data_IF_454288228369
#
_entry.id   IF_454288228369
#
_cell.length_a   1.000
_cell.length_b   1.000
_cell.length_c   1.000
_cell.angle_alpha   90.00
_cell.angle_beta   90.00
_cell.angle_gamma   90.00
#
_symmetry.space_group_name_H-M   'P 1'
#
loop_
_entity.id
_entity.type
_entity.pdbx_description
1 polymer ?
#
# COMPACT_ATOMS: atom_id res chain seq x y z
N UNK A 1 8.40 -12.35 11.57
CA UNK A 1 9.83 -13.04 11.05
C UNK A 1 9.70 -13.47 9.33
N UNK A 2 8.56 -14.54 8.92
CA UNK A 2 8.27 -14.59 7.92
C UNK A 2 8.52 -13.36 6.52
N UNK A 3 7.51 -12.66 6.93
CA UNK A 3 7.67 -11.39 5.79
C UNK A 3 9.28 -10.80 5.77
N UNK A 4 9.83 -10.39 6.71
CA UNK A 4 11.46 -10.27 6.53
C UNK A 4 12.12 -11.16 5.84
N UNK A 5 12.24 -12.57 5.84
CA UNK A 5 12.38 -13.65 5.17
C UNK A 5 12.10 -13.42 3.57
N UNK A 6 10.72 -13.33 3.33
CA UNK A 6 10.19 -12.99 2.02
C UNK A 6 10.54 -11.49 1.18
N UNK A 7 10.59 -11.08 1.99
CA UNK A 7 10.86 -9.66 1.71
C UNK A 7 12.90 -10.07 0.84
N UNK A 8 13.47 -10.25 2.25
CA UNK A 8 14.92 -10.58 1.36
C UNK A 8 15.35 -11.64 0.82
N UNK A 9 14.27 -12.40 0.38
CA UNK A 9 14.20 -13.61 -0.60
C UNK A 9 13.85 -12.93 -2.13
N UNK A 10 12.26 -12.06 -2.18
CA UNK A 10 12.24 -11.20 -3.26
C UNK A 10 13.60 -10.07 -3.33
N UNK A 11 14.00 -9.69 -2.83
CA UNK A 11 15.05 -8.47 -3.34
C UNK A 11 16.37 -9.02 -3.72
N UNK A 12 16.38 -10.36 -3.10
CA UNK A 12 17.48 -10.87 -3.95
C UNK A 12 17.71 -11.52 -5.24
N UNK A 13 16.24 -11.86 -5.72
CA UNK A 13 15.88 -11.79 -6.99
C UNK A 13 15.64 -10.98 -8.07
N UNK A 14 15.70 -9.85 -7.31
CA UNK A 14 15.64 -8.99 -7.99
C UNK A 14 14.47 -8.24 -8.99
N UNK A 15 12.91 -8.54 -7.57
CA UNK A 15 12.13 -8.04 -8.11
C UNK A 15 11.96 -6.80 -8.09
N UNK A 16 10.93 -6.18 -9.20
CA UNK A 16 11.00 -4.88 -9.30
C UNK A 16 10.17 -4.17 -8.56
N UNK A 17 9.04 -4.86 -7.69
CA UNK A 17 7.73 -4.18 -7.01
C UNK A 17 7.92 -5.00 -5.85
N UNK A 18 7.72 -4.45 -4.68
CA UNK A 18 6.71 -5.23 -3.31
C UNK A 18 5.98 -4.29 -2.83
N UNK A 19 4.75 -5.29 -2.80
CA UNK A 19 3.23 -4.61 -2.29
C UNK A 19 3.30 -5.29 -0.95
N UNK A 20 3.02 -3.98 0.21
CA UNK A 20 3.53 -4.22 1.36
C UNK A 20 1.48 -4.43 1.89
N UNK A 21 1.07 -5.50 2.20
CA UNK A 21 -0.26 -6.03 2.54
C UNK A 21 -0.66 -5.06 4.51
N UNK A 22 -1.67 -4.54 4.44
CA UNK A 22 -2.26 -4.81 5.82
C UNK A 22 -1.68 -3.06 6.37
N UNK A 23 -1.49 -2.35 5.56
CA UNK A 23 -0.98 -1.05 5.56
C UNK A 23 -1.70 -0.31 6.53
N UNK A 24 -1.95 0.61 7.42
CA UNK A 24 -2.69 0.95 8.44
C UNK A 24 -2.04 2.46 8.44
N UNK A 25 -0.65 3.03 8.83
CA UNK A 25 -0.17 4.12 8.89
C UNK A 25 0.71 4.79 8.40
N UNK A 26 1.05 5.65 7.98
CA UNK A 26 2.34 6.43 7.33
C UNK A 26 3.86 6.02 7.70
N UNK A 27 3.80 5.58 8.98
CA UNK A 27 5.02 4.47 9.52
C UNK A 27 5.51 3.40 8.90
N UNK A 28 4.16 2.51 8.68
CA UNK A 28 4.27 1.40 8.20
C UNK A 28 4.98 1.30 6.57
N UNK A 29 5.15 2.42 6.12
CA UNK A 29 6.11 2.50 4.62
C UNK A 29 7.01 2.97 4.39
N UNK A 30 7.55 3.88 5.85
CA UNK A 30 8.53 4.09 6.53
C UNK A 30 9.62 3.16 6.62
N UNK A 31 9.08 2.37 7.54
CA UNK A 31 9.61 1.32 7.85
C UNK A 31 9.96 0.09 6.55
N UNK A 32 9.11 -0.22 5.76
CA UNK A 32 9.30 -1.01 4.63
C UNK A 32 10.58 -0.24 3.92
N UNK A 33 10.04 0.76 3.26
CA UNK A 33 11.39 1.71 2.72
C UNK A 33 12.70 1.27 3.45
N UNK A 34 12.87 1.69 4.67
CA UNK A 34 14.03 0.75 4.84
C UNK A 34 14.62 0.07 4.74
N UNK A 35 13.76 -0.90 4.71
CA UNK A 35 14.13 -2.46 4.47
C UNK A 35 14.45 -2.25 2.96
N UNK A 36 13.45 -2.26 2.20
CA UNK A 36 14.08 -2.09 0.95
C UNK A 36 15.57 -1.34 -0.16
N UNK A 37 14.79 0.07 0.41
CA UNK A 37 16.19 0.73 -0.11
C UNK A 37 16.04 1.43 -1.51
N UNK A 38 16.47 0.88 -2.08
CA UNK A 38 16.42 1.80 -3.94
C UNK A 38 16.34 0.33 -4.64
N UNK A 39 16.39 -1.12 -3.75
CA UNK A 39 16.44 -2.02 -4.87
C UNK A 39 14.62 -2.40 -5.29
N UNK A 40 13.92 -1.89 -5.23
CA UNK A 40 12.61 -2.04 -5.96
C UNK A 40 11.28 -0.82 -5.26
N UNK A 41 10.07 -0.80 -6.23
CA UNK A 41 9.24 0.09 -5.52
C UNK A 41 8.34 -0.24 -4.36
N UNK A 42 7.75 0.23 -3.85
CA UNK A 42 7.05 0.24 -2.97
C UNK A 42 5.47 0.62 -2.99
N UNK A 43 4.62 -0.34 -3.06
CA UNK A 43 3.09 -0.14 -3.36
C UNK A 43 2.67 -0.40 -2.36
N UNK A 44 1.24 0.41 -1.66
CA UNK A 44 0.89 0.43 -0.69
C UNK A 44 -0.56 -0.30 -0.66
N UNK A 45 -1.10 -1.63 -0.39
CA UNK A 45 -2.25 -2.24 0.02
C UNK A 45 -3.07 -1.54 0.23
N UNK A 46 -4.52 -0.75 0.45
CA UNK A 46 -5.08 -0.42 1.27
C UNK A 46 -6.59 -0.98 1.23
N UNK A 47 -6.12 -1.76 2.74
CA UNK A 47 -6.95 -3.03 3.15
C UNK A 47 -7.91 -2.57 4.34
N UNK A 48 -7.61 -1.67 4.95
CA UNK A 48 -7.67 -1.44 6.67
C UNK A 48 -8.73 0.08 6.46
N UNK A 49 -9.24 0.10 6.99
CA UNK A 49 -10.25 1.52 7.70
C UNK A 49 -8.93 2.72 7.71
N UNK A 50 -8.08 2.43 9.00
CA UNK A 50 -7.53 3.18 9.15
C UNK A 50 -6.28 4.02 7.78
N UNK A 51 -5.97 2.96 7.22
CA UNK A 51 -5.13 3.52 6.14
C UNK A 51 -5.91 4.22 4.99
N UNK A 52 -7.32 4.47 4.69
CA UNK A 52 -8.27 5.18 4.47
C UNK A 52 -8.10 6.59 4.91
N UNK A 53 -8.18 6.54 6.26
CA UNK A 53 -7.49 7.85 7.10
C UNK A 53 -6.52 8.61 6.55
N UNK A 54 -5.24 8.01 6.76
CA UNK A 54 -4.35 8.17 6.46
C UNK A 54 -3.97 8.08 4.84
N UNK A 55 -4.51 8.00 3.85
CA UNK A 55 -4.24 7.48 2.53
C UNK A 55 -3.50 8.99 1.65
N UNK A 56 -3.81 10.05 2.10
CA UNK A 56 -2.39 11.07 1.28
C UNK A 56 -1.42 10.71 1.50
N UNK A 57 -0.96 10.89 3.50
CA UNK A 57 0.10 10.55 4.04
C UNK A 57 0.52 8.93 3.25
N UNK A 58 0.11 8.36 3.10
CA UNK A 58 0.92 6.96 2.76
C UNK A 58 0.65 7.29 1.28
N UNK A 59 0.32 7.88 0.60
CA UNK A 59 0.19 8.37 -0.70
C UNK A 59 1.48 9.15 -1.10
N UNK A 60 1.82 9.56 -0.55
CA UNK A 60 2.97 10.25 -0.75
C UNK A 60 4.29 9.83 -0.30
N UNK A 61 4.44 8.71 -0.05
CA UNK A 61 5.43 7.54 0.93
C UNK A 61 5.93 6.69 -0.21
N UNK A 62 4.79 6.15 -0.49
CA UNK A 62 4.94 4.99 -2.05
C UNK A 62 4.90 5.81 -2.89
N UNK A 63 5.43 4.78 -3.59
CA UNK A 63 5.33 4.57 -5.40
C UNK A 63 4.28 4.18 -6.04
N UNK A 64 3.08 3.69 -5.20
CA UNK A 64 2.10 3.30 -6.05
C UNK A 64 0.74 2.68 -5.40
N UNK A 65 -0.18 3.01 -5.41
CA UNK A 65 -1.14 2.08 -4.27
C UNK A 65 -2.11 0.94 -5.16
N UNK A 66 -2.01 -0.14 -3.84
CA UNK A 66 -3.36 -1.19 -4.92
C UNK A 66 -4.53 -1.36 -3.85
N UNK A 67 -5.43 -1.11 -4.19
CA UNK A 67 -7.06 -0.84 -3.94
C UNK A 67 -7.24 -2.49 -3.82
N UNK A 68 -7.15 -3.04 -2.42
CA UNK A 68 -7.00 -4.28 -2.14
C UNK A 68 -8.53 -4.80 -1.58
N UNK A 69 -9.61 -4.62 -2.52
CA UNK A 69 -11.10 -4.37 -2.50
C UNK A 69 -11.88 -5.73 -1.66
N UNK A 70 -11.33 -6.90 -1.66
CA UNK A 70 -11.42 -7.68 -0.74
C UNK A 70 -11.28 -8.02 0.77
N UNK A 71 -10.01 -7.67 0.63
CA UNK A 71 -9.80 -7.30 2.45
C UNK A 71 -10.78 -5.91 2.66
N UNK A 72 -10.52 -5.17 2.17
CA UNK A 72 -11.03 -4.10 2.46
C UNK A 72 -12.48 -4.06 2.66
N UNK A 73 -13.25 -4.90 1.81
CA UNK A 73 -14.89 -4.74 1.76
C UNK A 73 -15.27 -6.09 3.04
N UNK A 74 -13.99 -6.54 3.76
CA UNK A 74 -14.34 -7.41 5.17
C UNK A 74 -13.75 -6.37 6.39
N UNK A 75 -13.80 -5.49 6.18
CA UNK A 75 -13.69 -4.54 7.55
C UNK A 75 -14.21 -3.12 7.41
N UNK A 76 -14.57 -2.89 6.20
CA UNK A 76 -15.94 -1.77 5.87
C UNK A 76 -17.18 -2.68 5.06
N UNK A 77 -18.31 -1.78 5.29
CA UNK A 77 -19.58 -2.47 4.80
C UNK A 77 -19.03 -1.95 3.30
N UNK A 78 -19.82 -3.59 2.95
CA UNK A 78 -19.06 -3.46 0.94
C UNK A 78 -19.88 -2.88 0.08
N UNK A 79 -21.16 -2.10 0.48
CA UNK A 79 -21.43 -0.58 -0.07
C UNK A 79 -21.15 0.04 -0.22
N UNK A 80 -20.00 0.20 1.14
CA UNK A 80 -18.95 1.98 0.81
C UNK A 80 -18.14 1.48 -0.16
N UNK A 81 -17.26 0.38 -0.32
CA UNK A 81 -16.14 0.11 -1.43
C UNK A 81 -15.94 0.70 -2.19
N UNK A 82 -16.97 1.05 -3.20
CA UNK A 82 -17.11 1.53 -4.45
C UNK A 82 -16.75 2.90 -3.98
N UNK A 83 -17.36 3.75 -3.23
CA UNK A 83 -16.85 4.82 -2.85
C UNK A 83 -15.53 5.18 -2.16
N UNK A 84 -15.31 4.48 -1.42
CA UNK A 84 -13.86 4.63 -0.89
C UNK A 84 -12.28 4.08 -2.17
N UNK A 85 -13.17 3.39 -2.80
CA UNK A 85 -12.23 2.76 -4.27
C UNK A 85 -11.92 4.47 -4.77
N UNK A 86 -12.89 4.97 -5.21
CA UNK A 86 -13.10 5.82 -6.26
C UNK A 86 -12.40 7.54 -5.53
N UNK A 87 -12.39 7.44 -4.07
CA UNK A 87 -11.79 8.21 -3.34
C UNK A 87 -9.83 8.19 -3.05
N UNK A 88 -9.66 6.49 -3.42
CA UNK A 88 -8.34 6.75 -3.57
C UNK A 88 -7.88 6.70 -4.69
N UNK A 89 -8.49 5.83 -5.79
CA UNK A 89 -7.92 6.49 -7.51
C UNK A 89 -7.93 8.12 -7.61
N UNK A 90 -8.92 8.81 -6.70
CA UNK A 90 -8.71 10.36 -7.03
C UNK A 90 -7.61 11.13 -5.89
N UNK A 91 -7.15 10.57 -5.47
CA UNK A 91 -6.06 11.22 -4.55
C UNK A 91 -4.74 10.30 -4.75
N UNK A 92 -4.80 9.31 -5.67
CA UNK A 92 -3.58 8.98 -6.38
C UNK A 92 -3.37 9.60 -7.71
N UNK A 93 -4.77 9.87 -8.52
CA UNK A 93 -4.43 10.72 -9.48
C UNK A 93 -3.83 12.39 -9.43
N UNK A 94 -3.85 13.27 -8.04
CA UNK A 94 -3.64 13.81 -7.74
C UNK A 94 -2.47 14.28 -7.52
N UNK A 95 -1.73 13.37 -7.60
CA UNK A 95 0.09 12.81 -6.62
C UNK A 95 0.46 12.54 -7.52
N UNK A 96 -0.09 11.68 -9.12
CA UNK A 96 0.80 11.18 -9.97
C UNK A 96 1.40 10.07 -9.34
N UNK A 97 0.32 9.31 -8.37
CA UNK A 97 0.91 8.27 -8.27
C UNK A 97 0.16 6.92 -9.19
N UNK A 98 0.90 5.88 -9.77
CA UNK A 98 0.31 4.71 -10.42
C UNK A 98 -1.06 4.03 -8.89
N UNK A 99 -2.30 3.39 -9.41
CA UNK A 99 -3.22 3.22 -8.69
C UNK A 99 -4.23 2.33 -9.79
#
# INVERSE_FOLDING_TARGET
EKDRRDLTFGLDLGVDWVALSFVQRPEDIVEARELIGDRAFLMAKIEKPSAVQHLEAIARLCDAIMVARGDLGVEVPAENVPRIQRDIIRTCRQLGKPV
#
